data_IF_466083881149
#
_entry.id   IF_466083881149
#
_cell.length_a   1.000
_cell.length_b   1.000
_cell.length_c   1.000
_cell.angle_alpha   90.00
_cell.angle_beta   90.00
_cell.angle_gamma   90.00
#
_symmetry.space_group_name_H-M   'P 1'
#
loop_
_entity.id
_entity.type
_entity.pdbx_description
1 polymer ?
#
# COMPACT_ATOMS: atom_id res chain seq x y z
N UNK A 1 10.90 -1.75 -20.50
CA UNK A 1 9.87 -2.10 -19.95
C UNK A 1 8.48 -0.94 -20.09
N UNK A 2 8.13 -0.76 -20.34
CA UNK A 2 6.92 -0.05 -20.80
C UNK A 2 6.23 0.44 -19.20
N UNK A 3 5.89 1.56 -18.60
CA UNK A 3 5.14 1.09 -17.45
C UNK A 3 3.35 1.14 -17.87
N UNK A 4 2.54 0.54 -16.98
CA UNK A 4 0.93 0.34 -17.17
C UNK A 4 0.18 1.96 -17.07
N UNK A 5 -0.61 2.43 -17.62
CA UNK A 5 -1.52 3.41 -17.37
C UNK A 5 -1.82 3.52 -16.04
N UNK A 6 -1.76 2.57 -15.01
CA UNK A 6 -2.20 2.27 -13.59
C UNK A 6 -0.75 2.56 -13.01
N UNK A 7 0.05 2.19 -13.11
CA UNK A 7 1.58 2.73 -12.53
C UNK A 7 1.62 4.40 -13.08
N UNK A 8 1.29 4.70 -13.59
CA UNK A 8 1.17 6.28 -14.23
C UNK A 8 0.71 7.33 -13.04
N UNK A 9 -0.23 6.93 -13.33
CA UNK A 9 -1.61 7.17 -12.30
C UNK A 9 -1.40 7.40 -10.94
N UNK A 10 -0.42 6.30 -10.50
CA UNK A 10 -0.15 5.85 -8.82
C UNK A 10 0.72 6.79 -8.66
N UNK A 11 1.40 6.86 -9.75
CA UNK A 11 2.60 7.37 -9.52
C UNK A 11 2.48 9.14 -9.36
N UNK A 12 1.62 9.80 -9.95
CA UNK A 12 1.31 10.83 -9.82
C UNK A 12 0.70 11.41 -8.85
N UNK A 13 -0.49 10.83 -8.19
CA UNK A 13 -1.08 10.74 -7.05
C UNK A 13 -0.15 10.72 -5.43
N UNK A 14 0.99 9.78 -5.37
CA UNK A 14 2.42 9.73 -5.19
C UNK A 14 3.03 11.04 -5.28
N UNK A 15 3.13 11.67 -6.37
CA UNK A 15 3.78 12.98 -6.72
C UNK A 15 2.79 14.26 -5.60
N UNK A 16 1.48 14.31 -5.97
CA UNK A 16 1.03 14.91 -5.25
C UNK A 16 1.26 15.12 -4.12
N UNK A 17 0.84 13.89 -3.26
CA UNK A 17 1.12 14.36 -1.91
C UNK A 17 2.74 15.03 -1.70
N UNK A 18 3.94 14.36 -2.27
CA UNK A 18 5.15 14.71 -1.72
C UNK A 18 5.38 16.17 -2.00
N UNK A 19 4.68 16.73 -3.08
CA UNK A 19 5.30 17.63 -3.48
C UNK A 19 4.28 18.98 -2.93
N UNK A 20 3.32 18.13 -1.52
CA UNK A 20 2.28 19.04 -0.67
C UNK A 20 1.31 20.15 -1.59
N UNK A 21 0.71 19.12 -2.82
CA UNK A 21 -0.02 20.28 -4.19
C UNK A 21 -1.21 20.05 -3.35
N UNK A 22 -2.05 21.11 -2.84
CA UNK A 22 -3.69 21.11 -2.83
C UNK A 22 -4.36 20.69 -4.07
N UNK A 23 -5.61 20.06 -4.13
CA UNK A 23 -6.05 19.33 -4.74
C UNK A 23 -6.98 20.81 -6.26
N UNK A 24 -7.01 22.07 -5.86
CA UNK A 24 -6.90 23.39 -6.81
C UNK A 24 -5.53 23.07 -7.56
N UNK A 25 -4.12 23.67 -7.06
CA UNK A 25 -2.99 23.85 -7.66
C UNK A 25 -2.69 22.26 -8.34
N UNK A 26 -3.12 20.90 -7.90
CA UNK A 26 -3.22 19.83 -8.52
C UNK A 26 -3.91 19.96 -9.80
N UNK A 27 -5.28 20.07 -9.51
CA UNK A 27 -6.34 20.45 -11.06
C UNK A 27 -5.94 21.21 -11.86
N UNK A 28 -5.30 22.35 -11.91
CA UNK A 28 -5.00 23.48 -12.72
C UNK A 28 -3.72 23.09 -13.19
N UNK A 29 -2.56 22.49 -12.95
CA UNK A 29 -1.53 21.61 -13.42
C UNK A 29 -1.86 20.98 -14.34
N UNK A 30 -2.77 19.77 -14.12
CA UNK A 30 -3.40 18.70 -15.11
C UNK A 30 -3.60 19.60 -16.28
N UNK A 31 -5.15 20.63 -15.94
CA UNK A 31 -5.42 21.06 -17.58
C UNK A 31 -4.66 21.66 -17.73
N UNK A 32 -3.40 22.48 -17.68
CA UNK A 32 -2.45 23.40 -18.27
C UNK A 32 -1.39 22.82 -18.92
N UNK A 33 -1.31 20.90 -18.73
CA UNK A 33 -0.62 20.43 -19.13
C UNK A 33 -1.13 19.42 -20.21
N UNK A 34 -2.41 19.22 -19.95
CA UNK A 34 -3.22 17.78 -20.51
C UNK A 34 -4.59 17.99 -21.47
N UNK A 35 -4.82 19.57 -21.25
CA UNK A 35 -6.74 20.35 -20.95
C UNK A 35 -7.76 18.95 -20.16
N UNK A 36 -7.02 18.26 -19.57
CA UNK A 36 -7.37 17.59 -18.73
C UNK A 36 -7.81 17.82 -17.38
N UNK A 37 -8.72 17.72 -16.84
CA UNK A 37 -8.35 18.12 -14.98
C UNK A 37 -8.30 16.61 -13.92
N UNK A 38 -8.47 15.00 -14.97
CA UNK A 38 -8.58 14.11 -14.64
C UNK A 38 -7.26 13.11 -15.27
N UNK A 39 -6.20 12.19 -14.58
CA UNK A 39 -5.27 11.52 -14.91
C UNK A 39 -6.01 10.35 -15.43
N UNK A 40 -7.65 9.90 -15.26
CA UNK A 40 -8.46 8.86 -16.16
C UNK A 40 -8.22 8.93 -17.73
N UNK A 41 -8.77 10.04 -17.67
CA UNK A 41 -8.98 10.70 -19.23
C UNK A 41 -7.64 10.82 -19.93
N UNK A 42 -6.80 10.57 -19.38
CA UNK A 42 -5.29 10.78 -20.10
C UNK A 42 -4.56 9.45 -20.38
N UNK A 43 -4.23 9.47 -22.11
CA UNK A 43 -3.20 8.72 -22.18
C UNK A 43 -1.99 8.27 -21.89
N UNK A 44 -1.53 7.59 -22.11
CA UNK A 44 -0.18 7.09 -21.44
C UNK A 44 0.86 7.80 -21.79
N UNK A 45 0.77 9.10 -22.78
CA UNK A 45 1.89 9.84 -23.39
C UNK A 45 1.26 11.26 -22.43
N UNK A 46 0.32 11.49 -22.07
CA UNK A 46 -0.15 12.76 -21.33
C UNK A 46 0.00 12.64 -20.30
N UNK A 47 -0.13 11.34 -19.47
CA UNK A 47 0.19 11.00 -18.24
C UNK A 47 1.67 10.91 -17.89
N UNK A 48 2.69 10.55 -19.20
CA UNK A 48 4.31 10.63 -18.95
C UNK A 48 4.52 11.98 -19.13
N UNK A 49 3.56 13.37 -19.26
CA UNK A 49 3.94 14.44 -19.45
C UNK A 49 4.36 15.04 -18.09
N UNK A 50 3.01 14.73 -17.41
CA UNK A 50 2.41 15.36 -16.14
C UNK A 50 3.49 14.76 -15.36
N UNK A 51 3.92 12.93 -15.10
CA UNK A 51 5.05 12.70 -14.35
C UNK A 51 6.32 13.50 -14.72
N UNK A 52 6.48 13.93 -16.15
CA UNK A 52 7.94 15.05 -16.05
C UNK A 52 7.86 16.45 -15.51
N UNK A 53 6.71 16.50 -15.58
CA UNK A 53 6.49 18.12 -15.22
C UNK A 53 6.36 18.02 -13.37
N UNK A 54 5.93 16.97 -12.95
CA UNK A 54 6.10 16.98 -11.10
C UNK A 54 7.57 16.33 -11.10
N UNK A 55 8.47 16.09 -12.01
CA UNK A 55 9.65 15.66 -11.13
C UNK A 55 10.22 16.62 -11.61
N UNK A 56 10.00 17.77 -12.25
CA UNK A 56 10.83 18.97 -12.64
C UNK A 56 10.42 20.50 -11.07
N UNK A 57 9.50 19.48 -10.76
CA UNK A 57 9.24 21.03 -9.65
C UNK A 57 9.28 19.67 -8.30
N UNK A 58 10.37 18.53 -8.66
CA UNK A 58 11.06 18.11 -7.44
C UNK A 58 10.56 16.73 -6.57
N UNK A 59 9.53 16.35 -7.62
CA UNK A 59 9.07 14.96 -7.37
C UNK A 59 9.90 13.98 -7.68
N UNK A 60 10.50 13.16 -6.50
CA UNK A 60 11.00 12.07 -6.87
C UNK A 60 10.30 10.74 -7.01
N UNK A 61 10.33 9.94 -7.87
CA UNK A 61 9.25 8.76 -7.88
C UNK A 61 10.44 7.79 -7.22
N UNK A 62 10.09 7.15 -5.91
CA UNK A 62 10.65 6.24 -5.33
C UNK A 62 10.48 4.60 -6.32
N UNK A 63 11.44 4.88 -7.66
CA UNK A 63 11.99 3.66 -7.61
C UNK A 63 12.60 2.85 -6.37
N UNK A 64 11.94 1.44 -6.15
CA UNK A 64 12.27 0.46 -5.40
C UNK A 64 13.75 0.41 -5.77
N UNK A 65 14.92 1.33 -5.97
CA UNK A 65 16.30 0.98 -6.12
C UNK A 65 16.69 1.39 -4.82
N UNK A 66 17.22 0.83 -3.55
CA UNK A 66 18.85 0.77 -3.10
C UNK A 66 17.81 1.95 -2.23
N UNK A 67 17.37 2.04 -0.65
CA UNK A 67 18.25 2.09 0.91
C UNK A 67 17.13 1.30 1.23
N UNK A 68 18.31 0.22 2.40
CA UNK A 68 17.97 -0.95 3.12
C UNK A 68 17.36 -1.63 3.29
N UNK A 69 17.95 -2.62 2.21
CA UNK A 69 17.49 -4.11 3.03
C UNK A 69 19.20 -5.04 2.86
N UNK A 70 19.14 -5.67 3.75
CA UNK A 70 20.94 -6.29 3.77
C UNK A 70 20.53 -6.90 2.53
N UNK A 71 22.09 -7.24 2.02
CA UNK A 71 22.80 -7.99 0.57
C UNK A 71 22.62 -9.12 0.86
N UNK A 72 21.81 -10.13 1.40
CA UNK A 72 20.93 -11.17 2.05
C UNK A 72 20.30 -11.81 0.44
N UNK A 73 19.89 -11.03 -0.65
CA UNK A 73 19.04 -11.31 -1.73
C UNK A 73 19.66 -12.49 -2.75
N UNK A 74 20.63 -12.88 -2.72
CA UNK A 74 20.96 -14.12 -3.27
C UNK A 74 21.03 -15.31 -2.94
N UNK A 75 20.60 -15.80 -1.46
CA UNK A 75 20.24 -16.92 -1.33
C UNK A 75 18.84 -17.17 -1.29
N UNK A 76 18.00 -18.25 -1.87
CA UNK A 76 16.72 -18.61 -1.93
C UNK A 76 16.77 -19.46 -0.77
N UNK A 77 16.51 -18.69 0.50
CA UNK A 77 16.17 -19.20 1.90
C UNK A 77 15.96 -18.18 2.77
N UNK A 78 14.38 -18.54 2.39
CA UNK A 78 13.32 -17.27 3.05
C UNK A 78 13.22 -17.44 5.15
N UNK A 79 14.48 -16.30 4.94
CA UNK A 79 14.02 -16.60 6.55
C UNK A 79 13.36 -16.01 7.18
N UNK A 80 12.76 -16.36 8.68
CA UNK A 80 11.87 -15.57 9.33
C UNK A 80 11.98 -14.42 9.74
N UNK A 81 13.33 -13.66 9.18
CA UNK A 81 13.18 -12.66 9.26
C UNK A 81 12.78 -11.26 8.06
N UNK A 82 13.02 -12.53 6.75
CA UNK A 82 12.42 -12.01 5.83
C UNK A 82 11.23 -11.68 5.92
N UNK A 83 10.11 -12.54 6.27
CA UNK A 83 8.84 -12.80 6.50
C UNK A 83 8.38 -10.99 6.82
N UNK A 84 8.86 -11.11 7.94
CA UNK A 84 9.07 -10.09 9.09
C UNK A 84 9.01 -8.44 8.27
N UNK A 85 10.02 -8.46 7.83
CA UNK A 85 10.19 -7.27 6.29
C UNK A 85 9.44 -7.12 5.58
N UNK A 86 8.64 -8.31 5.27
CA UNK A 86 7.84 -8.82 3.90
C UNK A 86 6.25 -8.09 4.71
N UNK A 87 6.59 -8.35 5.51
CA UNK A 87 5.13 -7.52 6.17
C UNK A 87 4.75 -5.91 6.52
N UNK A 88 6.02 -5.90 7.17
CA UNK A 88 6.52 -4.62 6.94
C UNK A 88 6.35 -3.64 5.77
N UNK A 89 7.23 -3.96 4.96
CA UNK A 89 6.90 -3.38 3.65
C UNK A 89 5.42 -3.56 3.52
N UNK A 90 4.63 -4.22 3.20
CA UNK A 90 3.40 -4.76 2.92
C UNK A 90 2.29 -3.21 3.52
N UNK A 91 2.25 -3.53 4.85
CA UNK A 91 2.07 -3.04 5.62
C UNK A 91 2.62 -0.93 5.12
N UNK A 92 3.44 -0.69 4.97
CA UNK A 92 3.89 0.52 4.09
C UNK A 92 3.13 0.71 3.23
N UNK A 93 3.17 0.01 2.10
CA UNK A 93 2.79 0.15 0.99
C UNK A 93 1.08 0.30 1.09
N UNK A 94 0.40 -0.16 1.88
CA UNK A 94 -1.73 0.18 2.45
C UNK A 94 -1.09 1.57 3.09
N UNK A 95 -0.01 1.96 3.28
CA UNK A 95 -0.74 3.14 3.97
C UNK A 95 -0.66 2.87 5.59
N UNK A 96 -0.57 1.71 6.10
CA UNK A 96 -0.73 1.50 7.76
C UNK A 96 0.40 1.85 8.84
N UNK A 97 1.61 2.34 7.78
CA UNK A 97 2.46 2.89 8.24
C UNK A 97 3.30 3.70 8.09
N UNK A 98 3.78 5.08 9.01
CA UNK A 98 4.12 6.53 8.37
C UNK A 98 5.88 6.05 7.92
N UNK A 99 6.40 5.12 7.97
CA UNK A 99 8.03 4.63 7.62
C UNK A 99 8.12 3.11 7.52
N UNK A 100 8.26 2.88 6.16
CA UNK A 100 8.42 1.16 5.87
C UNK A 100 9.65 0.50 6.13
N UNK A 101 10.97 1.73 6.10
CA UNK A 101 12.37 1.62 6.47
C UNK A 101 12.63 0.20 7.35
N UNK A 102 14.19 -0.20 7.30
CA UNK A 102 14.20 -1.36 8.16
C UNK A 102 14.68 -0.72 9.68
N UNK A 103 15.37 -0.03 9.60
CA UNK A 103 15.05 1.02 10.86
C UNK A 103 14.32 1.55 11.61
N UNK A 104 12.77 1.99 10.85
CA UNK A 104 11.96 2.18 11.46
C UNK A 104 11.38 0.35 12.38
N UNK A 105 11.75 -0.51 11.49
CA UNK A 105 11.25 -1.77 12.01
C UNK A 105 12.19 -2.46 13.06
N UNK A 106 13.56 -2.32 12.76
CA UNK A 106 14.24 -1.90 14.01
C UNK A 106 13.98 -1.41 15.20
N UNK A 107 13.81 -0.20 15.42
CA UNK A 107 12.57 0.46 16.14
C UNK A 107 11.94 0.17 16.76
N UNK A 108 10.95 -0.15 15.96
CA UNK A 108 9.43 -0.88 16.84
C UNK A 108 10.00 -2.81 17.62
N UNK A 109 11.02 -3.50 16.51
CA UNK A 109 10.81 -4.62 16.96
C UNK A 109 11.99 -4.89 18.10
N UNK A 110 13.09 -3.93 18.82
CA UNK A 110 13.26 -3.24 19.70
C UNK A 110 12.24 -2.64 21.41
N UNK A 111 11.07 -2.35 20.79
CA UNK A 111 10.39 -2.05 21.49
C UNK A 111 9.81 -3.51 22.01
N UNK A 112 9.27 -3.94 21.08
CA UNK A 112 8.28 -5.27 21.20
C UNK A 112 8.86 -6.53 22.08
N UNK A 113 10.45 -6.60 21.41
CA UNK A 113 10.94 -7.35 21.95
C UNK A 113 11.98 -7.32 23.70
N UNK A 114 12.09 -6.07 23.70
CA UNK A 114 12.55 -6.26 25.41
C UNK A 114 12.07 -6.58 26.22
N UNK A 115 10.88 -7.42 26.67
CA UNK A 115 10.10 -8.26 28.03
C UNK A 115 10.15 -9.21 27.32
N UNK A 116 10.87 -9.61 26.30
CA UNK A 116 11.00 -11.17 25.08
C UNK A 116 12.89 -11.40 25.61
N UNK A 117 13.19 -10.40 25.58
CA UNK A 117 14.85 -10.56 26.24
C UNK A 117 15.58 -10.18 27.40
N UNK A 118 14.86 -10.29 28.48
CA UNK A 118 15.25 -10.13 29.79
C UNK A 118 15.55 -8.63 29.98
N UNK A 119 15.25 -7.77 29.28
CA UNK A 119 14.76 -6.17 28.96
C UNK A 119 16.29 -5.68 28.39
N UNK A 120 16.92 -6.90 27.98
CA UNK A 120 18.01 -6.39 26.71
C UNK A 120 17.61 -6.09 25.86
N UNK A 121 17.97 -4.78 25.23
CA UNK A 121 17.60 -4.05 24.02
C UNK A 121 18.35 -5.12 22.80
N UNK A 122 18.08 -5.28 21.74
CA UNK A 122 18.60 -5.58 20.19
C UNK A 122 18.79 -4.22 19.77
N UNK A 123 20.38 -4.22 18.72
CA UNK A 123 21.05 -3.73 18.06
C UNK A 123 20.66 -3.62 16.68
N UNK A 124 20.48 -4.88 16.46
CA UNK A 124 19.91 -5.39 14.70
C UNK A 124 18.40 -6.82 14.84
N UNK A 125 18.20 -6.51 13.66
CA UNK A 125 17.09 -7.87 13.63
C UNK A 125 17.94 -9.13 13.37
N UNK A 126 18.81 -9.19 13.09
CA UNK A 126 19.82 -10.93 13.00
C UNK A 126 20.22 -10.98 14.22
N UNK A 127 20.07 -10.36 15.21
CA UNK A 127 19.98 -10.64 16.85
C UNK A 127 18.89 -11.19 17.52
N UNK A 128 17.38 -11.58 16.73
CA UNK A 128 16.48 -11.72 17.37
C UNK A 128 16.38 -13.26 16.85
N UNK A 129 16.32 -13.80 18.50
CA UNK A 129 16.12 -15.32 18.56
C UNK A 129 15.20 -15.77 17.63
N UNK A 130 14.96 -16.94 17.34
CA UNK A 130 13.88 -17.58 16.92
C UNK A 130 12.60 -17.37 17.23
N UNK A 131 11.81 -17.54 18.42
CA UNK A 131 10.72 -17.70 19.61
C UNK A 131 10.67 -16.22 19.77
N UNK A 132 11.20 -14.93 19.80
CA UNK A 132 11.50 -13.58 19.84
C UNK A 132 10.30 -13.28 18.61
N UNK A 133 11.47 -13.60 17.30
CA UNK A 133 11.09 -13.41 15.75
C UNK A 133 9.97 -14.04 15.23
N UNK A 134 9.60 -15.36 15.91
CA UNK A 134 8.23 -15.66 15.44
C UNK A 134 6.81 -15.55 15.61
N UNK A 135 7.36 -14.63 17.39
CA UNK A 135 6.40 -13.88 18.76
C UNK A 135 6.31 -12.42 17.75
N UNK A 136 7.29 -11.91 17.39
CA UNK A 136 7.17 -10.54 16.57
C UNK A 136 6.05 -10.85 15.26
N UNK A 137 6.51 -12.20 14.52
CA UNK A 137 5.94 -11.85 13.16
C UNK A 137 4.06 -12.35 13.22
N UNK A 138 3.92 -13.09 14.27
CA UNK A 138 2.67 -13.42 14.94
C UNK A 138 1.70 -12.21 15.21
N UNK A 139 2.60 -11.42 15.96
CA UNK A 139 1.94 -10.23 16.59
C UNK A 139 2.15 -8.70 15.31
N UNK A 140 2.85 -8.72 14.03
CA UNK A 140 2.66 -8.01 13.28
C UNK A 140 1.47 -8.35 12.02
N UNK A 141 1.39 -9.66 12.05
CA UNK A 141 0.09 -10.51 11.15
C UNK A 141 -1.49 -9.83 12.13
N UNK A 142 -1.29 -10.28 13.54
CA UNK A 142 -2.41 -9.64 13.93
C UNK A 142 -2.52 -7.64 14.38
N UNK A 143 -1.45 -7.36 13.89
CA UNK A 143 -1.93 -6.23 13.78
C UNK A 143 -2.37 -5.67 12.51
N UNK A 144 -1.97 -6.20 11.09
CA UNK A 144 -2.07 -5.98 9.66
C UNK A 144 -3.37 -6.46 9.55
N UNK A 145 -3.74 -7.87 9.81
CA UNK A 145 -5.32 -8.31 10.34
C UNK A 145 -6.38 -7.52 10.65
N UNK A 146 -5.81 -6.86 11.63
CA UNK A 146 -7.21 -5.74 12.20
C UNK A 146 -7.27 -4.73 11.20
N UNK A 147 -5.53 -3.97 10.85
CA UNK A 147 -6.24 -2.82 9.90
C UNK A 147 -6.70 -3.29 8.84
N UNK A 148 -6.65 -4.57 7.89
CA UNK A 148 -7.38 -4.52 6.78
C UNK A 148 -8.88 -5.32 7.45
N UNK A 149 -8.77 -5.84 8.66
CA UNK A 149 -10.33 -5.78 8.29
C UNK A 149 -11.39 -4.22 8.87
N UNK A 150 -10.62 -3.20 9.56
CA UNK A 150 -11.33 -1.93 9.68
C UNK A 150 -11.71 -1.21 8.04
N UNK A 151 -10.39 -1.54 6.93
CA UNK A 151 -10.69 -1.04 5.74
C UNK A 151 -11.31 -1.97 5.08
N UNK A 152 -11.76 -3.31 5.21
CA UNK A 152 -12.59 -3.82 4.76
C UNK A 152 -14.00 -3.29 5.19
N UNK A 153 -14.34 -3.02 6.46
CA UNK A 153 -15.48 -2.80 7.27
C UNK A 153 -16.03 -1.55 6.76
N UNK A 154 -15.05 -0.24 6.63
CA UNK A 154 -15.36 1.31 6.30
C UNK A 154 -15.58 1.26 4.98
N UNK A 155 -15.22 0.25 3.92
CA UNK A 155 -15.38 0.42 2.30
C UNK A 155 -16.20 -0.27 1.97
N UNK A 156 -16.67 -1.36 2.44
CA UNK A 156 -17.33 -1.99 1.86
C UNK A 156 -18.97 -1.65 1.56
N UNK A 157 -19.40 -0.41 2.35
CA UNK A 157 -20.67 0.23 2.53
C UNK A 157 -20.45 1.33 1.23
N UNK A 158 -19.82 1.90 0.59
CA UNK A 158 -19.55 2.50 -0.55
C UNK A 158 -19.42 1.46 -1.94
N UNK A 159 -18.65 0.69 -1.79
CA UNK A 159 -18.52 -0.47 -2.81
C UNK A 159 -19.75 -0.82 -2.68
N UNK A 160 -21.31 -1.17 -1.79
CA UNK A 160 -22.55 -1.46 -2.33
C UNK A 160 -23.16 -0.49 -3.09
N UNK A 161 -22.80 0.89 -3.15
CA UNK A 161 -23.05 2.42 -3.46
C UNK A 161 -23.42 2.16 -5.19
N UNK A 162 -21.80 1.30 -5.39
CA UNK A 162 -21.43 1.69 -6.56
C UNK A 162 -22.70 0.74 -7.49
N UNK A 163 -23.35 1.24 -8.64
CA UNK A 163 -24.00 0.51 -9.96
C UNK A 163 -22.55 -0.38 -10.87
N UNK A 164 -22.13 -1.38 -10.61
CA UNK A 164 -21.04 -2.10 -11.11
C UNK A 164 -21.61 -2.83 -11.87
N UNK A 165 -20.94 -2.94 -13.14
CA UNK A 165 -21.34 -3.98 -14.60
C UNK A 165 -21.40 -5.52 -14.06
N UNK A 166 -21.82 -6.39 -14.78
CA UNK A 166 -22.07 -7.93 -14.66
C UNK A 166 -20.64 -8.75 -14.08
N UNK A 167 -19.68 -8.20 -14.50
CA UNK A 167 -18.09 -9.12 -14.08
C UNK A 167 -17.91 -8.64 -12.90
N UNK A 168 -18.08 -7.35 -12.62
CA UNK A 168 -17.78 -6.44 -11.23
C UNK A 168 -18.34 -6.67 -10.09
N UNK A 169 -19.64 -7.19 -10.36
CA UNK A 169 -20.92 -7.71 -9.55
C UNK A 169 -20.55 -8.67 -9.05
N UNK A 170 -20.21 -9.90 -9.74
CA UNK A 170 -19.75 -11.43 -9.39
C UNK A 170 -18.41 -11.23 -8.68
N UNK A 171 -17.76 -10.29 -8.98
CA UNK A 171 -16.57 -10.59 -7.78
C UNK A 171 -16.81 -9.67 -6.80
N UNK A 172 -17.89 -8.83 -6.76
CA UNK A 172 -18.08 -7.92 -5.26
C UNK A 172 -18.88 -9.27 -3.98
N UNK A 173 -19.18 -9.79 -4.97
CA UNK A 173 -20.03 -10.93 -4.13
C UNK A 173 -19.91 -11.69 -3.44
N UNK A 174 -18.27 -11.93 -3.58
CA UNK A 174 -16.98 -12.63 -2.71
C UNK A 174 -17.07 -11.62 -1.73
N UNK A 175 -16.72 -10.53 -1.43
CA UNK A 175 -16.41 -9.31 -0.22
C UNK A 175 -17.72 -9.31 0.03
N UNK A 176 -19.09 -9.43 0.03
CA UNK A 176 -20.53 -9.09 0.57
C UNK A 176 -20.61 -10.75 1.38
N UNK A 177 -20.37 -11.89 0.81
CA UNK A 177 -19.99 -12.90 1.16
C UNK A 177 -18.96 -13.55 2.23
N UNK A 178 -18.05 -12.60 2.55
CA UNK A 178 -17.10 -12.69 3.67
C UNK A 178 -18.28 -12.53 5.19
N UNK A 179 -17.72 -14.06 5.63
CA UNK A 179 -18.42 -14.28 7.27
C UNK A 179 -18.12 -13.67 7.95
N UNK A 180 -17.88 -13.95 9.08
CA UNK A 180 -16.94 -13.34 10.29
C UNK A 180 -15.63 -12.98 10.11
N UNK A 181 -15.11 -11.52 9.92
CA UNK A 181 -13.76 -10.82 9.29
C UNK A 181 -12.60 -11.37 10.38
N UNK A 182 -12.85 -11.44 11.35
CA UNK A 182 -12.33 -11.82 12.20
C UNK A 182 -11.53 -13.48 11.43
N UNK A 183 -12.53 -13.96 11.45
CA UNK A 183 -11.72 -15.16 10.94
C UNK A 183 -11.77 -15.73 9.28
N UNK A 184 -11.36 -14.50 8.64
CA UNK A 184 -10.64 -14.44 7.78
C UNK A 184 -9.25 -14.62 7.13
N UNK A 185 -8.48 -15.19 6.32
CA UNK A 185 -7.23 -15.20 6.24
C UNK A 185 -6.93 -14.11 5.99
N UNK A 186 -5.58 -13.14 6.24
CA UNK A 186 -4.95 -12.02 5.67
C UNK A 186 -5.33 -12.00 4.62
N UNK A 187 -5.17 -12.86 3.51
CA UNK A 187 -4.63 -13.08 1.90
C UNK A 187 -6.45 -12.74 1.58
N UNK A 188 -6.97 -13.30 2.30
CA UNK A 188 -8.38 -12.72 1.80
C UNK A 188 -9.23 -11.69 2.02
N UNK A 189 -8.41 -11.11 3.44
CA UNK A 189 -8.32 -9.66 3.55
C UNK A 189 -8.08 -8.48 2.63
N UNK A 190 -6.55 -9.14 1.90
CA UNK A 190 -6.15 -7.86 1.07
C UNK A 190 -6.51 -8.05 -0.05
N UNK A 191 -7.00 -9.02 -0.22
CA UNK A 191 -7.64 -9.35 -1.84
C UNK A 191 -8.90 -8.76 -1.83
N UNK A 192 -9.44 -8.61 -0.95
CA UNK A 192 -10.95 -7.82 -0.41
C UNK A 192 -10.55 -6.43 -0.80
N UNK A 193 -9.64 -6.16 0.12
CA UNK A 193 -9.25 -4.63 0.26
C UNK A 193 -8.60 -3.96 -0.88
N UNK A 194 -8.10 -4.77 -1.55
CA UNK A 194 -7.60 -4.24 -2.97
C UNK A 194 -8.46 -3.99 -4.01
N UNK A 195 -9.82 -5.45 -4.11
CA UNK A 195 -10.78 -4.81 -4.73
C UNK A 195 -11.50 -3.88 -5.03
N UNK A 196 -12.33 -3.64 -3.30
CA UNK A 196 -12.53 -2.37 -2.79
C UNK A 196 -11.81 -1.17 -3.53
N UNK A 197 -10.61 -1.37 -3.35
CA UNK A 197 -10.04 -0.05 -3.59
C UNK A 197 -10.12 0.09 -5.00
N UNK A 198 -9.77 -0.92 -5.73
CA UNK A 198 -10.18 -0.67 -6.94
C UNK A 198 -11.42 -0.19 -7.93
N UNK A 199 -12.59 -0.95 -7.20
CA UNK A 199 -13.69 -0.22 -7.44
C UNK A 199 -14.50 0.84 -7.28
N UNK A 200 -13.77 1.12 -5.87
CA UNK A 200 -14.10 2.80 -5.78
C UNK A 200 -13.86 3.46 -6.76
N UNK A 201 -11.74 3.20 -7.20
CA UNK A 201 -11.26 4.39 -7.93
C UNK A 201 -12.07 4.10 -9.74
N UNK A 202 -12.64 3.19 -9.85
CA UNK A 202 -13.02 2.78 -10.93
C UNK A 202 -14.24 3.63 -10.90
N UNK A 203 -15.32 3.42 -10.62
CA UNK A 203 -16.71 3.92 -9.85
C UNK A 203 -16.76 5.40 -9.77
N UNK A 204 -16.25 5.96 -9.24
CA UNK A 204 -16.13 6.98 -8.44
C UNK A 204 -16.30 8.62 -9.15
N UNK A 205 -15.90 8.12 -10.54
CA UNK A 205 -16.30 9.26 -12.00
C UNK A 205 -17.80 8.94 -12.47
N UNK A 206 -18.68 7.77 -12.27
CA UNK A 206 -19.94 7.54 -13.18
C UNK A 206 -20.86 8.54 -12.88
N UNK A 207 -21.27 8.92 -11.02
CA UNK A 207 -22.11 9.80 -10.81
C UNK A 207 -22.68 11.11 -11.62
N UNK A 208 -21.24 11.70 -12.29
CA UNK A 208 -22.49 12.60 -13.26
C UNK A 208 -22.63 12.85 -14.90
N UNK A 209 -23.56 11.55 -15.32
CA UNK A 209 -24.52 12.27 -16.36
C UNK A 209 -25.82 11.73 -15.84
#
# INVERSE_FOLDING_TARGET
MKMNKSRYIQLIHIGKGQLNWDDELYRSNLIALTKKNSCLDMSVVELNKVLEFMKSKGFKPVSVKGKHSPKTRDKVVHSPIDKLRQLWIAMKSRGYLRDGSDDALLVWSKDQAKRLNHNVPIDRLEWLKPTMLHHLIEQLKAWYKRKLIEDVKELTPDLRKLKLDRHDSYQAQKVYELGELSKCTIEQLEESASFIGLMLGKYEGGNNV
#
